data_IF_982846446541
#
_entry.id   IF_982846446541
#
_cell.length_a   1.000
_cell.length_b   1.000
_cell.length_c   1.000
_cell.angle_alpha   90.00
_cell.angle_beta   90.00
_cell.angle_gamma   90.00
#
_symmetry.space_group_name_H-M   'P 1'
#
loop_
_entity.id
_entity.type
_entity.pdbx_description
1 polymer ?
#
# COMPACT_ATOMS: atom_id res chain seq x y z
N UNK A 1 2.32 -10.19 21.24
CA UNK A 1 1.59 -9.32 21.96
C UNK A 1 0.45 -9.16 21.26
N UNK A 2 -0.57 -9.15 21.46
CA UNK A 2 -2.08 -9.41 20.94
C UNK A 2 -2.72 -7.79 20.62
N UNK A 3 -2.97 -6.91 19.64
CA UNK A 3 -3.87 -5.98 19.27
C UNK A 3 -5.07 -6.46 18.83
N UNK A 4 -5.87 -5.98 19.35
CA UNK A 4 -7.54 -6.40 19.38
C UNK A 4 -7.55 -4.79 18.71
N UNK A 5 -9.03 -4.97 17.63
CA UNK A 5 -9.55 -4.06 16.87
C UNK A 5 -11.11 -4.63 16.91
N UNK A 6 -11.73 -3.37 16.93
CA UNK A 6 -13.09 -3.74 17.23
C UNK A 6 -13.95 -3.15 15.56
N UNK A 7 -15.03 -3.31 15.47
CA UNK A 7 -15.77 -3.41 14.14
C UNK A 7 -15.92 -1.80 13.60
N UNK A 8 -15.19 -0.81 14.54
CA UNK A 8 -15.17 0.78 14.24
C UNK A 8 -13.86 0.74 13.39
N UNK A 9 -12.65 -0.25 13.46
CA UNK A 9 -11.46 0.06 12.46
C UNK A 9 -11.68 0.04 11.04
N UNK A 10 -11.05 0.85 10.69
CA UNK A 10 -10.67 0.84 9.35
C UNK A 10 -9.08 0.35 8.96
N UNK A 11 -9.70 -0.84 7.99
CA UNK A 11 -8.00 -1.39 7.95
C UNK A 11 -7.21 -0.89 6.58
N UNK A 12 -8.04 0.04 6.38
CA UNK A 12 -7.00 0.74 5.31
C UNK A 12 -6.00 1.78 5.77
N UNK A 13 -6.70 1.89 6.66
CA UNK A 13 -5.59 3.02 7.76
C UNK A 13 -4.71 2.55 8.34
N UNK A 14 -5.36 1.25 8.82
CA UNK A 14 -4.05 0.40 9.75
C UNK A 14 -2.80 -0.02 8.44
N UNK A 15 -3.40 -0.53 7.16
CA UNK A 15 -2.28 -0.60 6.72
C UNK A 15 -1.60 0.26 6.13
N UNK A 16 -1.94 1.84 6.16
CA UNK A 16 -1.21 3.22 5.88
C UNK A 16 -0.28 3.41 6.68
N UNK A 17 -0.86 2.96 7.66
CA UNK A 17 -0.31 3.27 9.69
C UNK A 17 1.13 2.07 9.32
N UNK A 18 1.05 1.67 8.49
CA UNK A 18 1.89 0.19 8.68
C UNK A 18 3.23 1.04 7.92
N UNK A 19 2.42 1.33 6.69
CA UNK A 19 3.56 1.80 5.67
C UNK A 19 4.05 3.38 6.36
N UNK A 20 3.74 4.19 7.18
CA UNK A 20 3.71 5.47 7.59
C UNK A 20 4.92 5.45 8.94
N UNK A 21 4.46 4.08 9.91
CA UNK A 21 5.52 3.75 10.62
C UNK A 21 6.87 3.15 10.36
N UNK A 22 6.97 2.41 8.94
CA UNK A 22 8.03 1.96 8.27
C UNK A 22 8.85 3.65 8.20
N UNK A 23 7.84 4.23 7.48
CA UNK A 23 9.17 5.56 6.72
C UNK A 23 9.44 6.28 7.79
N UNK A 24 8.66 6.51 8.88
CA UNK A 24 9.45 7.21 10.13
C UNK A 24 10.90 6.19 11.09
N UNK A 25 10.60 4.95 11.02
CA UNK A 25 11.46 4.21 11.81
C UNK A 25 12.50 3.20 11.15
N UNK A 26 12.48 3.80 9.73
CA UNK A 26 13.41 3.43 8.89
C UNK A 26 15.02 3.49 9.29
N UNK A 27 15.89 3.13 9.44
CA UNK A 27 17.45 3.15 9.14
C UNK A 27 17.69 3.35 8.59
N UNK A 28 17.20 3.64 6.92
CA UNK A 28 17.99 4.11 5.86
C UNK A 28 18.72 3.59 5.22
N UNK A 29 18.82 2.22 5.23
CA UNK A 29 20.07 1.51 4.93
C UNK A 29 19.98 0.99 3.58
N UNK A 30 18.54 0.22 3.11
CA UNK A 30 18.08 -0.16 1.85
C UNK A 30 17.09 0.38 1.24
N UNK A 31 16.47 0.66 0.09
CA UNK A 31 16.25 1.75 -0.61
C UNK A 31 14.57 1.12 -0.35
N UNK A 32 14.39 -0.26 -0.89
CA UNK A 32 12.70 -1.09 -0.42
C UNK A 32 12.17 -0.47 0.65
N UNK A 33 12.44 -0.47 1.95
CA UNK A 33 12.24 -0.04 3.36
C UNK A 33 12.53 1.90 3.59
N UNK A 34 13.57 2.13 2.87
CA UNK A 34 13.47 3.69 2.87
C UNK A 34 12.96 4.86 2.27
N UNK A 35 12.57 4.10 1.47
CA UNK A 35 11.70 4.69 -0.13
C UNK A 35 10.55 4.05 -0.41
N UNK A 36 10.49 2.74 -0.35
CA UNK A 36 9.27 2.30 -0.40
C UNK A 36 8.02 2.30 0.42
N UNK A 37 8.51 2.55 1.99
CA UNK A 37 7.44 2.70 2.67
C UNK A 37 6.81 3.93 2.41
N UNK A 38 7.64 5.61 2.16
CA UNK A 38 7.20 6.34 1.72
C UNK A 38 6.07 6.34 0.66
N UNK A 39 6.58 5.41 -0.70
CA UNK A 39 5.77 5.15 -1.73
C UNK A 39 5.11 4.85 -1.61
N UNK A 40 4.27 3.66 -0.41
CA UNK A 40 3.38 3.37 0.31
C UNK A 40 2.42 3.64 0.84
N UNK A 41 2.99 4.91 1.42
CA UNK A 41 1.91 5.71 2.06
C UNK A 41 1.23 6.46 0.62
N UNK A 42 2.24 7.22 0.31
CA UNK A 42 1.28 7.75 -0.68
C UNK A 42 0.29 7.08 -2.11
N UNK A 43 0.48 5.81 -1.74
CA UNK A 43 0.06 4.72 -2.72
C UNK A 43 -1.58 4.57 -1.96
N UNK A 44 -1.32 4.42 -0.58
CA UNK A 44 -2.31 4.27 0.33
C UNK A 44 -3.65 5.45 0.49
N UNK A 45 -2.66 6.61 0.80
CA UNK A 45 -3.66 7.55 0.33
C UNK A 45 -4.11 7.91 -1.02
N UNK A 46 -4.03 7.43 -2.16
CA UNK A 46 -4.78 7.71 -3.53
C UNK A 46 -5.62 6.45 -3.00
N UNK A 47 -5.49 5.38 -2.69
CA UNK A 47 -6.60 3.94 -2.46
C UNK A 47 -7.81 5.24 -1.92
N UNK A 48 -7.47 5.38 -0.40
CA UNK A 48 -8.24 6.00 0.50
C UNK A 48 -9.02 6.97 0.22
N UNK A 49 -8.71 7.53 -0.82
CA UNK A 49 -9.19 8.61 -1.40
C UNK A 49 -10.08 8.21 -2.44
N UNK A 50 -10.45 7.12 -2.96
CA UNK A 50 -11.01 6.40 -4.17
C UNK A 50 -10.13 6.65 -5.31
N UNK A 51 -9.50 7.84 -5.78
CA UNK A 51 -8.66 8.18 -6.61
C UNK A 51 -7.21 7.91 -7.05
N UNK A 52 -7.14 7.21 -8.04
CA UNK A 52 -5.77 6.54 -8.65
C UNK A 52 -4.80 7.81 -9.19
N UNK A 53 -3.58 7.48 -8.99
CA UNK A 53 -2.56 8.21 -9.73
C UNK A 53 -3.16 9.11 -10.89
N UNK A 54 -3.32 10.45 -10.90
CA UNK A 54 -2.85 11.21 -11.98
C UNK A 54 -1.49 11.43 -12.56
N UNK A 55 -1.30 11.32 -13.97
CA UNK A 55 -0.07 11.60 -14.65
C UNK A 55 0.96 13.03 -13.84
N UNK A 56 1.58 12.73 -13.68
CA UNK A 56 2.89 14.37 -13.35
C UNK A 56 3.11 14.98 -14.22
N UNK A 57 3.70 15.89 -14.32
CA UNK A 57 3.97 17.16 -15.43
C UNK A 57 5.35 16.64 -16.10
N UNK A 58 6.05 15.66 -15.59
CA UNK A 58 7.18 14.47 -16.15
C UNK A 58 6.77 13.58 -16.86
N UNK A 59 5.20 12.93 -16.46
CA UNK A 59 4.87 12.06 -17.49
C UNK A 59 4.35 12.46 -19.01
N UNK A 60 3.77 13.41 -18.98
CA UNK A 60 3.13 14.61 -19.39
C UNK A 60 4.26 15.02 -20.73
N UNK A 61 5.73 14.74 -20.37
CA UNK A 61 6.53 15.21 -21.21
C UNK A 61 6.67 14.22 -22.24
N UNK A 62 7.50 15.25 -23.66
CA UNK A 62 7.06 14.08 -24.71
C UNK A 62 8.37 13.07 -25.05
N UNK A 63 8.99 13.37 -24.19
CA UNK A 63 10.30 12.82 -24.07
C UNK A 63 9.72 11.13 -23.01
N UNK A 64 9.01 11.40 -22.41
CA UNK A 64 8.69 10.08 -21.65
C UNK A 64 7.94 8.91 -22.25
N UNK A 65 8.44 8.73 -23.52
CA UNK A 65 7.38 7.55 -23.95
C UNK A 65 7.30 6.16 -23.56
N UNK A 66 7.49 5.73 -22.37
CA UNK A 66 7.30 4.68 -21.28
C UNK A 66 6.02 5.38 -20.31
N UNK A 67 5.71 6.30 -20.00
CA UNK A 67 5.17 7.21 -18.88
C UNK A 67 3.73 6.79 -19.46
N UNK A 68 3.04 6.21 -18.47
CA UNK A 68 1.23 6.23 -18.90
C UNK A 68 0.62 7.05 -18.52
N UNK A 69 -0.01 7.85 -19.62
CA UNK A 69 -0.57 9.70 -19.20
C UNK A 69 -1.59 9.26 -18.51
N UNK A 70 -2.65 8.05 -18.63
CA UNK A 70 -3.86 7.77 -17.78
C UNK A 70 -4.13 7.84 -16.23
N UNK A 71 -5.02 8.29 -15.84
CA UNK A 71 -5.37 8.13 -14.53
C UNK A 71 -5.50 6.52 -13.62
N UNK A 72 -4.63 6.26 -13.07
CA UNK A 72 -4.52 4.97 -12.72
C UNK A 72 -6.17 4.88 -12.03
N UNK A 73 -6.60 3.60 -12.05
CA UNK A 73 -7.65 2.71 -11.26
C UNK A 73 -7.20 2.55 -9.87
N UNK A 74 -8.67 2.47 -8.64
CA UNK A 74 -8.11 1.80 -7.71
C UNK A 74 -7.15 0.16 -7.32
N UNK A 75 -8.20 -0.43 -8.30
CA UNK A 75 -7.35 -1.61 -8.79
C UNK A 75 -6.16 -1.90 -8.90
N UNK A 76 -5.08 -0.76 -9.98
CA UNK A 76 -4.08 -0.47 -10.44
C UNK A 76 -3.53 -0.55 -9.38
N UNK A 77 -3.98 0.98 -8.41
CA UNK A 77 -2.44 1.65 -7.11
C UNK A 77 -2.84 -0.10 -6.09
N UNK A 78 -4.10 -0.86 -6.11
CA UNK A 78 -3.65 -2.02 -5.18
C UNK A 78 -2.82 -3.10 -6.18
N UNK A 79 -2.49 -2.93 -7.18
CA UNK A 79 -1.99 -4.01 -8.01
C UNK A 79 -0.49 -3.40 -7.62
N UNK A 80 0.03 -2.11 -7.38
CA UNK A 80 0.92 -1.18 -7.90
C UNK A 80 1.53 -1.43 -6.15
N UNK A 81 0.81 -1.21 -5.03
CA UNK A 81 0.90 -1.83 -3.69
C UNK A 81 1.64 -2.92 -3.45
N UNK A 82 0.90 -4.23 -4.08
CA UNK A 82 1.11 -5.39 -3.80
C UNK A 82 2.44 -5.33 -4.71
N UNK A 83 3.09 -4.89 -5.44
CA UNK A 83 3.96 -4.96 -6.35
C UNK A 83 4.97 -4.04 -5.46
N UNK A 84 5.03 -3.86 -4.89
CA UNK A 84 5.89 -2.68 -3.67
C UNK A 84 5.76 -3.85 -2.54
N UNK A 85 5.12 -4.11 -1.93
CA UNK A 85 5.21 -5.23 -1.01
C UNK A 85 5.91 -6.09 -0.96
N UNK A 86 5.89 -7.06 -2.28
CA UNK A 86 7.02 -7.30 -2.81
C UNK A 86 8.48 -7.26 -2.89
N UNK A 87 8.51 -6.34 -3.44
CA UNK A 87 10.12 -5.49 -3.14
C UNK A 87 10.70 -5.44 -1.64
N UNK A 88 9.68 -4.97 -1.37
CA UNK A 88 10.12 -4.47 -0.12
C UNK A 88 10.46 -5.90 0.94
N UNK A 89 9.47 -6.73 0.73
CA UNK A 89 9.44 -8.50 1.45
C UNK A 89 11.08 -9.04 1.18
N UNK A 90 11.28 -9.22 0.09
CA UNK A 90 12.05 -9.86 -0.68
C UNK A 90 13.76 -8.79 -0.70
N UNK A 91 13.64 -7.43 -0.88
CA UNK A 91 14.40 -6.35 -0.94
C UNK A 91 15.17 -5.62 0.04
N UNK A 92 14.32 -5.62 1.44
CA UNK A 92 14.99 -5.47 2.42
C UNK A 92 15.98 -5.93 3.57
N UNK A 93 16.90 -5.28 3.45
CA UNK A 93 18.01 -6.10 5.07
C UNK A 93 18.10 -6.23 5.96
N UNK A 94 16.49 -5.98 6.17
CA UNK A 94 16.43 -6.59 7.90
C UNK A 94 14.63 -6.72 7.59
N UNK A 95 14.45 -7.26 9.12
CA UNK A 95 12.89 -7.18 9.60
C UNK A 95 11.96 -6.09 9.24
N UNK A 96 12.26 -5.45 9.77
CA UNK A 96 11.53 -4.07 10.01
C UNK A 96 10.95 -3.72 8.40
N UNK A 97 11.65 -3.29 7.25
CA UNK A 97 11.50 -3.47 5.52
C UNK A 97 10.80 -4.55 5.71
N UNK A 98 11.57 -5.97 5.81
CA UNK A 98 11.23 -7.46 5.38
C UNK A 98 9.56 -7.67 5.57
N UNK A 99 8.98 -6.95 7.03
CA UNK A 99 7.90 -7.53 7.55
C UNK A 99 6.69 -6.22 7.66
N UNK A 100 7.26 -5.01 7.29
CA UNK A 100 5.93 -4.11 7.11
C UNK A 100 4.94 -4.69 6.27
N UNK A 101 5.23 -5.25 4.99
CA UNK A 101 4.61 -5.78 4.11
C UNK A 101 3.26 -6.55 4.77
N UNK A 102 3.35 -7.30 5.78
CA UNK A 102 2.25 -8.02 6.38
C UNK A 102 1.43 -7.88 6.99
N UNK A 103 1.12 -6.85 7.43
CA UNK A 103 -0.14 -6.12 7.78
C UNK A 103 -0.84 -5.19 7.08
N UNK A 104 -0.17 -5.22 5.71
CA UNK A 104 -0.76 -4.27 4.72
C UNK A 104 -1.68 -5.62 3.82
N UNK A 105 -1.06 -6.72 3.43
CA UNK A 105 -1.25 -7.67 2.58
C UNK A 105 -2.56 -8.38 3.27
N UNK A 106 -2.37 -8.60 4.84
CA UNK A 106 -3.07 -9.48 5.53
C UNK A 106 -4.64 -8.65 5.66
N UNK A 107 -4.25 -6.80 5.47
CA UNK A 107 -5.40 -6.09 5.23
C UNK A 107 -6.30 -5.96 4.24
N UNK A 108 -5.39 -6.41 3.07
CA UNK A 108 -6.30 -6.21 1.45
C UNK A 108 -6.42 -7.54 1.09
N UNK A 109 -6.14 -8.66 1.86
CA UNK A 109 -6.69 -9.96 1.99
C UNK A 109 -8.16 -9.80 2.49
N UNK A 110 -8.05 -9.73 3.96
CA UNK A 110 -8.83 -10.38 4.55
C UNK A 110 -10.06 -9.39 4.75
N UNK A 111 -9.58 -7.98 4.42
CA UNK A 111 -10.78 -6.84 4.28
C UNK A 111 -11.02 -5.91 3.04
N UNK A 112 -10.75 -6.71 2.12
CA UNK A 112 -10.82 -5.46 0.96
C UNK A 112 -11.93 -4.33 0.66
N UNK A 113 -13.21 -4.79 1.26
CA UNK A 113 -14.07 -3.72 1.42
C UNK A 113 -13.67 -2.55 2.08
N UNK A 114 -12.34 -2.13 2.68
CA UNK A 114 -12.27 -1.22 3.24
C UNK A 114 -11.46 -0.09 2.46
N UNK A 115 -10.54 -1.01 1.39
CA UNK A 115 -10.11 -0.85 0.14
C UNK A 115 -10.63 0.06 -1.07
N UNK A 116 -12.23 -0.29 -0.98
CA UNK A 116 -12.83 -0.27 -1.74
C UNK A 116 -13.40 -1.42 -2.63
N UNK A 117 -12.73 -2.36 -2.94
CA UNK A 117 -13.13 -4.12 -2.92
C UNK A 117 -14.88 -4.22 -2.60
N UNK A 118 -15.28 -5.16 -3.59
CA UNK A 118 -16.44 -6.26 -2.66
C UNK A 118 -15.51 -7.22 -1.60
N UNK A 119 -16.90 -6.67 -0.34
CA UNK A 119 -16.60 -7.76 0.48
C UNK A 119 -17.06 -9.00 -0.08
N UNK A 120 -15.89 -10.12 0.60
CA UNK A 120 -16.29 -11.76 0.21
C UNK A 120 -16.24 -12.51 2.01
N UNK A 121 -17.00 -11.65 2.99
CA UNK A 121 -17.28 -11.82 4.18
C UNK A 121 -18.70 -12.20 4.31
N UNK A 122 -19.19 -12.32 3.57
CA UNK A 122 -20.83 -12.72 3.68
C UNK A 122 -21.10 -14.35 4.46
N UNK A 123 -20.18 -15.36 4.73
CA UNK A 123 -20.13 -16.40 4.60
C UNK A 123 -19.55 -16.75 6.11
N UNK A 124 -18.83 -16.26 6.62
CA UNK A 124 -17.93 -16.77 7.81
C UNK A 124 -18.20 -16.42 9.24
N UNK A 125 -19.93 -16.00 9.43
CA UNK A 125 -20.35 -15.94 10.64
C UNK A 125 -21.71 -16.17 11.16
N UNK A 126 -21.99 -17.79 11.10
CA UNK A 126 -22.50 -18.88 11.27
C UNK A 126 -21.70 -19.78 11.98
#
# INVERSE_FOLDING_TARGET
GITVFDDSVDMARMARFAMEFCAVESCGKCTPCRIGSTRGVETMDRIIAGKGRGGDTVEALPQMRNAQAKQKTVEQEIALLRDLCDTMKYGSLCALGGFTPYPVLSALDHFPEDFGGASALTEAAE
#
